data_IF_583460782520
#
_entry.id   IF_583460782520
#
_cell.length_a   1.000
_cell.length_b   1.000
_cell.length_c   1.000
_cell.angle_alpha   90.00
_cell.angle_beta   90.00
_cell.angle_gamma   90.00
#
_symmetry.space_group_name_H-M   'P 1'
#
loop_
_entity.id
_entity.type
_entity.pdbx_description
1 polymer ?
#
# COMPACT_ATOMS: atom_id res chain seq x y z
N UNK A 1 1.78 -5.22 -8.94
CA UNK A 1 0.84 -4.36 -9.30
C UNK A 1 -0.67 -4.55 -9.53
N UNK A 2 -0.88 -6.00 -9.41
CA UNK A 2 -2.65 -6.06 -9.68
C UNK A 2 -3.00 -6.23 -8.66
N UNK A 3 -2.79 -6.03 -7.35
CA UNK A 3 -3.36 -5.84 -6.03
C UNK A 3 -3.62 -4.58 -5.89
N UNK A 4 -2.99 -3.69 -6.52
CA UNK A 4 -3.65 -2.00 -6.66
C UNK A 4 -4.93 -1.33 -7.21
N UNK A 5 -5.26 -0.66 -6.84
CA UNK A 5 -6.18 -0.36 -7.48
C UNK A 5 -5.44 0.57 -8.86
N UNK A 6 -6.67 1.00 -9.87
CA UNK A 6 -5.84 1.37 -10.89
C UNK A 6 -5.07 2.93 -10.92
N UNK A 7 -6.18 3.60 -10.03
CA UNK A 7 -5.12 4.74 -9.29
C UNK A 7 -3.84 4.92 -9.35
N UNK A 8 -3.66 3.82 -7.82
CA UNK A 8 -2.30 3.26 -7.22
C UNK A 8 -1.75 3.13 -8.44
N UNK A 9 -1.43 2.26 -9.59
CA UNK A 9 -0.49 1.42 -10.24
C UNK A 9 -0.62 2.37 -11.27
N UNK A 10 -1.51 3.83 -11.60
CA UNK A 10 -1.31 5.02 -12.64
C UNK A 10 0.06 6.20 -11.96
N UNK A 11 -0.35 6.28 -10.30
CA UNK A 11 0.34 6.90 -10.01
C UNK A 11 2.18 6.82 -9.74
N UNK A 12 1.99 5.35 -9.22
CA UNK A 12 3.65 4.95 -8.86
C UNK A 12 4.21 4.76 -9.94
N UNK A 13 3.40 3.96 -11.00
CA UNK A 13 4.08 4.06 -12.66
C UNK A 13 4.78 5.66 -12.70
N UNK A 14 3.82 6.51 -13.16
CA UNK A 14 4.53 7.74 -13.33
C UNK A 14 5.41 8.39 -12.17
N UNK A 15 5.51 7.83 -10.64
CA UNK A 15 6.60 7.96 -10.05
C UNK A 15 8.13 6.99 -10.54
N UNK A 16 7.62 6.30 -10.71
CA UNK A 16 9.04 5.66 -11.47
C UNK A 16 9.45 6.35 -12.69
N UNK A 17 8.75 6.60 -13.60
CA UNK A 17 9.07 7.38 -14.85
C UNK A 17 9.88 8.36 -14.49
N UNK A 18 9.07 9.29 -13.42
CA UNK A 18 9.74 10.62 -13.01
C UNK A 18 11.64 10.00 -11.92
N UNK A 19 11.82 8.87 -11.59
CA UNK A 19 12.59 8.28 -10.88
C UNK A 19 13.73 8.44 -12.30
N UNK A 20 13.42 7.61 -12.91
CA UNK A 20 14.19 7.40 -14.10
C UNK A 20 14.54 8.80 -14.99
N UNK A 21 13.88 9.81 -15.48
CA UNK A 21 14.15 10.73 -15.78
C UNK A 21 14.80 11.88 -14.75
N UNK A 22 14.68 11.68 -13.80
CA UNK A 22 15.86 12.71 -12.46
C UNK A 22 17.23 12.14 -13.22
N UNK A 23 17.38 10.56 -12.87
CA UNK A 23 18.66 9.86 -13.29
C UNK A 23 19.07 10.67 -14.37
N UNK A 24 18.57 10.40 -15.53
CA UNK A 24 19.01 11.07 -17.09
C UNK A 24 19.74 12.46 -16.78
N UNK A 25 18.78 13.42 -16.33
CA UNK A 25 19.31 13.94 -15.85
C UNK A 25 20.23 14.91 -15.36
N UNK A 26 20.29 14.10 -14.41
CA UNK A 26 22.03 13.91 -13.47
C UNK A 26 23.16 13.32 -14.59
N UNK A 27 22.42 12.21 -15.19
CA UNK A 27 23.78 11.52 -15.91
C UNK A 27 23.92 12.40 -17.14
N UNK A 28 23.02 13.32 -17.45
CA UNK A 28 23.54 14.15 -18.75
C UNK A 28 24.17 15.53 -17.57
N UNK A 29 23.82 16.07 -16.93
CA UNK A 29 24.73 16.80 -16.48
C UNK A 29 26.38 16.34 -16.28
N UNK A 30 26.74 15.22 -15.60
CA UNK A 30 27.97 14.91 -15.29
C UNK A 30 28.54 14.68 -16.57
N UNK A 31 27.64 14.29 -17.95
CA UNK A 31 28.72 13.99 -18.68
C UNK A 31 28.79 15.73 -19.59
N UNK A 32 28.19 16.39 -19.65
CA UNK A 32 27.61 17.27 -20.56
C UNK A 32 28.50 18.55 -19.65
N UNK A 33 28.83 18.48 -18.63
CA UNK A 33 28.80 19.28 -17.45
C UNK A 33 27.61 21.04 -17.28
N UNK A 34 26.65 20.62 -18.09
CA UNK A 34 25.80 21.64 -18.12
C UNK A 34 24.83 21.56 -16.76
N UNK A 35 24.29 22.63 -16.36
CA UNK A 35 23.77 22.92 -15.19
C UNK A 35 22.22 22.46 -15.73
N UNK A 36 21.66 21.52 -15.03
CA UNK A 36 20.07 21.04 -15.62
C UNK A 36 18.97 21.15 -14.26
N UNK A 37 19.57 21.86 -13.30
CA UNK A 37 19.18 22.30 -12.06
C UNK A 37 17.38 22.86 -11.76
N UNK A 38 17.25 23.31 -13.24
CA UNK A 38 15.70 23.84 -12.94
C UNK A 38 15.05 22.21 -13.82
N UNK A 39 15.43 21.45 -14.59
CA UNK A 39 15.00 20.31 -14.89
C UNK A 39 14.89 19.54 -13.72
N UNK A 40 15.31 19.38 -12.76
CA UNK A 40 15.69 18.48 -11.52
C UNK A 40 15.12 18.97 -11.01
N UNK A 41 14.50 20.10 -10.74
CA UNK A 41 14.17 20.87 -9.26
C UNK A 41 12.33 20.11 -10.15
N UNK A 42 12.00 20.64 -11.11
CA UNK A 42 10.56 20.62 -11.65
C UNK A 42 10.48 19.40 -11.66
N UNK A 43 10.90 18.03 -11.80
CA UNK A 43 11.50 16.59 -11.91
C UNK A 43 11.26 16.00 -10.21
N UNK A 44 11.73 16.90 -9.26
CA UNK A 44 11.62 16.26 -7.88
C UNK A 44 10.23 17.02 -7.63
N UNK A 45 10.09 18.26 -7.94
CA UNK A 45 8.67 18.72 -7.60
C UNK A 45 7.65 17.89 -7.74
N UNK A 46 7.49 17.33 -9.13
CA UNK A 46 6.22 16.30 -9.40
C UNK A 46 6.67 15.28 -8.94
N UNK A 47 7.41 15.17 -8.48
CA UNK A 47 7.75 13.40 -7.80
C UNK A 47 7.06 13.80 -6.74
N UNK A 48 7.77 14.54 -5.67
CA UNK A 48 7.22 14.99 -4.20
C UNK A 48 5.65 15.16 -4.60
N UNK A 49 4.97 15.91 -5.17
CA UNK A 49 3.42 16.17 -5.20
C UNK A 49 2.52 14.74 -5.73
N UNK A 50 3.44 13.85 -6.40
CA UNK A 50 2.41 12.79 -6.97
C UNK A 50 2.48 11.70 -5.34
N UNK A 51 3.28 11.92 -4.91
CA UNK A 51 3.28 10.86 -3.47
C UNK A 51 2.48 11.83 -2.56
N UNK A 52 2.95 12.74 -2.12
CA UNK A 52 2.40 13.43 -0.82
C UNK A 52 1.04 14.22 -1.00
N UNK A 53 0.12 14.18 -2.07
CA UNK A 53 -0.94 14.27 -2.49
C UNK A 53 -1.77 13.70 -2.19
N UNK A 54 -1.42 12.17 -2.68
CA UNK A 54 -2.17 10.91 -3.12
C UNK A 54 -2.36 9.77 -1.75
N UNK A 55 -0.97 9.95 -0.74
CA UNK A 55 -0.42 9.26 -0.03
C UNK A 55 -0.42 9.60 1.53
N UNK A 56 -1.09 8.95 2.18
CA UNK A 56 -1.14 9.85 4.00
C UNK A 56 0.26 9.76 4.00
N UNK A 57 0.66 11.12 5.05
CA UNK A 57 2.00 11.08 5.48
C UNK A 57 2.34 9.70 6.57
N UNK A 58 0.99 8.92 7.16
CA UNK A 58 1.46 7.70 8.10
C UNK A 58 1.78 6.41 7.34
N UNK A 59 1.53 6.40 6.03
CA UNK A 59 1.57 5.34 5.03
C UNK A 59 3.66 5.97 4.57
N UNK A 60 4.04 6.79 4.33
CA UNK A 60 5.29 7.10 3.83
C UNK A 60 6.17 7.53 4.89
N UNK A 61 5.64 7.57 5.97
CA UNK A 61 7.06 7.08 7.71
C UNK A 61 6.84 5.84 7.47
N UNK A 62 5.84 4.90 7.12
CA UNK A 62 6.06 3.39 7.54
C UNK A 62 6.92 3.09 6.74
N UNK A 63 7.10 3.49 5.13
CA UNK A 63 8.23 3.18 3.77
C UNK A 63 9.46 3.58 4.65
N UNK A 64 9.32 4.90 4.80
CA UNK A 64 10.39 5.49 5.56
C UNK A 64 11.13 4.24 6.64
N UNK A 65 10.45 3.73 7.49
CA UNK A 65 10.83 3.19 8.38
C UNK A 65 11.45 1.70 7.78
N UNK A 66 10.91 1.41 7.00
CA UNK A 66 10.97 -0.44 6.50
C UNK A 66 12.26 -0.39 5.19
N UNK A 67 13.08 1.01 4.95
CA UNK A 67 14.17 0.82 4.02
C UNK A 67 15.38 2.12 4.63
N UNK A 68 14.49 2.71 5.54
CA UNK A 68 15.93 4.00 6.19
C UNK A 68 15.29 5.29 5.02
N UNK A 69 16.03 6.04 5.88
CA UNK A 69 16.51 7.50 5.68
C UNK A 69 17.05 7.59 4.65
N UNK A 70 16.78 8.59 3.57
CA UNK A 70 18.12 9.18 2.26
C UNK A 70 17.15 8.16 1.30
N UNK A 71 16.87 7.39 1.16
CA UNK A 71 16.10 6.48 0.10
C UNK A 71 15.06 6.79 -1.26
N UNK A 72 14.51 8.71 -0.59
CA UNK A 72 13.01 8.94 -1.51
C UNK A 72 13.55 9.25 -3.14
N UNK A 73 14.65 9.46 -3.18
CA UNK A 73 14.61 10.01 -4.66
C UNK A 73 15.28 7.77 -5.48
N UNK A 74 15.07 7.21 -4.91
CA UNK A 74 15.36 5.87 -5.55
C UNK A 74 14.54 4.93 -5.75
N UNK A 75 14.34 3.94 -6.54
CA UNK A 75 13.14 2.94 -7.34
C UNK A 75 13.19 2.25 -6.05
N UNK A 76 13.52 1.91 -4.95
CA UNK A 76 13.69 1.28 -3.71
C UNK A 76 12.27 1.70 -3.09
N UNK A 77 12.34 3.10 -3.04
CA UNK A 77 11.70 3.99 -1.90
C UNK A 77 10.03 3.41 -3.07
N UNK A 78 9.56 3.43 -4.12
CA UNK A 78 8.40 3.04 -4.43
C UNK A 78 8.09 1.79 -4.66
N UNK A 79 9.37 0.99 -4.54
CA UNK A 79 9.16 -0.26 -4.41
C UNK A 79 8.67 -1.09 -3.08
N UNK A 80 9.32 -0.32 -2.17
CA UNK A 80 8.78 -0.41 -1.23
C UNK A 80 7.14 0.22 -0.67
N UNK A 81 6.97 1.30 -0.95
CA UNK A 81 5.60 1.70 -1.00
C UNK A 81 4.68 1.53 -1.52
N UNK A 82 4.94 0.04 -2.87
CA UNK A 82 4.24 -0.52 -3.76
C UNK A 82 4.00 -1.93 -2.30
N UNK A 83 5.06 -2.57 -1.90
CA UNK A 83 5.10 -4.01 -1.01
C UNK A 83 4.00 -3.20 0.49
N UNK A 84 4.33 -2.14 0.96
CA UNK A 84 3.23 -1.57 1.94
C UNK A 84 1.72 -1.90 1.24
N UNK A 85 1.92 -1.39 0.36
CA UNK A 85 0.40 -0.48 -0.14
C UNK A 85 -0.32 -2.45 -0.20
N UNK A 86 0.17 -3.39 -0.70
CA UNK A 86 -0.08 -4.40 -1.13
C UNK A 86 -0.62 -5.27 0.08
N UNK A 87 -0.01 -4.96 1.12
CA UNK A 87 0.01 -5.69 2.81
C UNK A 87 -0.72 -4.52 3.48
N UNK A 88 -1.29 -3.67 2.80
CA UNK A 88 -2.61 -2.95 3.59
C UNK A 88 -3.39 -4.33 3.85
N UNK A 89 -4.27 -4.22 5.38
CA UNK A 89 -5.98 -4.67 5.53
C UNK A 89 -6.46 -4.36 4.65
N UNK A 90 -7.64 -5.26 3.68
CA UNK A 90 -8.49 -4.47 2.54
C UNK A 90 -9.53 -5.08 3.53
N UNK A 91 -11.07 -4.34 4.07
CA UNK A 91 -12.06 -4.99 3.71
C UNK A 91 -12.78 -5.30 2.12
N UNK A 92 -13.12 -6.43 2.47
CA UNK A 92 -13.82 -7.32 1.23
C UNK A 92 -14.97 -7.83 0.93
N UNK A 93 -15.55 -7.88 2.43
CA UNK A 93 -17.19 -8.17 2.68
C UNK A 93 -17.67 -7.56 3.54
N UNK A 94 -18.69 -6.58 3.85
CA UNK A 94 -19.59 -6.02 4.55
C UNK A 94 -21.21 -7.04 5.31
N UNK A 95 -20.98 -7.07 6.75
CA UNK A 95 -22.47 -7.91 6.87
C UNK A 95 -23.40 -7.21 8.20
N UNK A 96 -24.37 -7.16 8.11
CA UNK A 96 -24.89 -6.86 9.67
C UNK A 96 -24.01 -6.01 10.70
N UNK A 97 -23.33 -4.66 10.12
CA UNK A 97 -22.09 -4.01 10.32
C UNK A 97 -21.40 -4.17 10.85
N UNK A 98 -20.62 -5.69 10.69
CA UNK A 98 -19.35 -5.75 10.37
C UNK A 98 -18.74 -6.02 9.20
N UNK A 99 -17.60 -6.19 9.19
CA UNK A 99 -16.89 -6.09 8.39
C UNK A 99 -15.60 -7.23 8.37
N UNK A 100 -15.23 -7.77 6.94
CA UNK A 100 -14.64 -8.74 6.76
C UNK A 100 -13.24 -7.99 5.88
N UNK A 101 -12.30 -8.27 6.88
CA UNK A 101 -10.91 -7.69 6.33
C UNK A 101 -9.73 -9.10 6.16
N UNK A 102 -9.24 -8.84 5.21
CA UNK A 102 -8.11 -9.64 4.54
C UNK A 102 -6.80 -8.69 4.87
N UNK A 103 -5.85 -9.45 5.00
CA UNK A 103 -4.69 -8.91 5.84
C UNK A 103 -3.58 -9.46 5.70
N UNK A 104 -2.24 -9.82 5.45
CA UNK A 104 -1.15 -10.78 5.38
C UNK A 104 -0.97 -10.60 6.86
N UNK A 105 -0.19 -11.79 6.83
CA UNK A 105 0.22 -11.68 8.54
C UNK A 105 2.32 -12.00 8.65
N UNK A 106 2.46 -11.91 9.93
CA UNK A 106 3.79 -11.82 10.13
C UNK A 106 4.88 -12.73 9.09
N UNK A 107 4.28 -13.95 8.62
CA UNK A 107 4.50 -15.04 7.62
C UNK A 107 4.83 -14.21 6.04
N UNK A 108 3.87 -13.18 6.03
CA UNK A 108 3.17 -12.97 4.46
C UNK A 108 1.77 -13.88 3.63
N UNK A 109 1.42 -14.49 4.56
CA UNK A 109 0.51 -15.33 4.31
C UNK A 109 -0.98 -14.88 4.42
N UNK A 110 -1.94 -15.36 3.48
CA UNK A 110 -3.31 -14.18 3.19
C UNK A 110 -4.03 -15.09 4.54
N UNK A 111 -4.60 -13.78 5.65
CA UNK A 111 -5.29 -14.11 6.81
C UNK A 111 -6.96 -13.36 6.51
N UNK A 112 -7.75 -13.42 7.52
CA UNK A 112 -9.00 -12.78 7.20
C UNK A 112 -9.03 -12.58 8.89
N UNK A 113 -9.96 -11.86 9.00
CA UNK A 113 -10.61 -11.33 10.39
C UNK A 113 -11.63 -10.15 10.50
N UNK A 114 -12.64 -10.89 11.35
CA UNK A 114 -13.69 -9.41 11.72
C UNK A 114 -13.09 -8.35 12.39
N UNK A 115 -14.05 -7.13 11.84
CA UNK A 115 -13.59 -5.87 12.26
C UNK A 115 -15.08 -5.44 12.69
N UNK A 116 -15.23 -4.97 13.51
CA UNK A 116 -16.39 -3.85 14.16
C UNK A 116 -16.33 -2.41 14.35
N UNK A 117 -16.54 -1.52 14.38
CA UNK A 117 -16.56 -0.29 14.70
C UNK A 117 -14.79 0.38 14.67
N UNK A 118 -13.92 -0.40 13.46
CA UNK A 118 -12.17 -0.29 13.07
C UNK A 118 -11.36 -0.92 14.37
N UNK A 119 -12.25 -1.87 15.23
CA UNK A 119 -11.53 -2.64 15.81
C UNK A 119 -11.70 -4.28 15.44
N UNK A 120 -10.59 -4.85 15.78
CA UNK A 120 -10.86 -6.60 15.08
C UNK A 120 -11.39 -7.27 16.32
N UNK A 121 -12.62 -7.65 15.49
CA UNK A 121 -13.58 -8.57 16.23
C UNK A 121 -13.64 -9.65 16.50
N UNK A 122 -12.53 -10.31 16.30
CA UNK A 122 -12.33 -11.81 15.91
C UNK A 122 -10.90 -12.06 16.12
N UNK A 123 -10.78 -13.69 16.25
CA UNK A 123 -9.20 -14.11 16.27
C UNK A 123 -9.38 -13.81 14.47
N UNK A 124 -8.56 -14.09 14.28
CA UNK A 124 -7.73 -14.58 12.64
C UNK A 124 -8.06 -16.16 12.35
N UNK A 125 -9.05 -16.11 11.11
CA UNK A 125 -9.18 -17.94 10.64
C UNK A 125 -8.73 -17.53 9.17
N UNK A 126 -8.19 -18.76 9.00
CA UNK A 126 -7.35 -19.67 7.55
C UNK A 126 -8.39 -19.86 6.73
N UNK A 127 -8.45 -18.63 5.92
CA UNK A 127 -9.50 -19.33 4.60
C UNK A 127 -8.66 -19.32 3.34
N UNK A 128 -8.79 -20.36 2.12
CA UNK A 128 -8.54 -20.71 1.11
C UNK A 128 -8.20 -19.51 0.05
N UNK A 129 -9.67 -18.72 0.13
CA UNK A 129 -10.18 -17.67 -1.06
C UNK A 129 -10.61 -16.98 0.13
N UNK A 130 -11.09 -15.34 -1.44
CA UNK A 130 -12.18 -14.77 -0.58
C UNK A 130 -13.60 -15.21 -0.44
N UNK A 131 -14.04 -16.21 -1.08
CA UNK A 131 -15.57 -16.74 -1.34
C UNK A 131 -15.85 -17.87 -0.28
N UNK A 132 -15.00 -18.42 0.42
CA UNK A 132 -14.67 -19.39 1.39
C UNK A 132 -14.62 -18.66 2.70
N UNK A 133 -13.51 -17.65 2.79
CA UNK A 133 -13.85 -16.53 3.77
C UNK A 133 -15.36 -15.84 4.04
N UNK A 134 -16.01 -15.30 2.89
CA UNK A 134 -16.94 -14.82 2.92
C UNK A 134 -18.04 -16.01 3.77
N UNK A 135 -18.21 -17.21 3.10
CA UNK A 135 -19.05 -17.72 3.21
C UNK A 135 -18.88 -18.11 5.14
N UNK A 136 -17.69 -18.22 5.49
CA UNK A 136 -17.65 -18.49 6.85
C UNK A 136 -17.61 -17.27 7.67
N UNK A 137 -17.87 -16.36 6.92
CA UNK A 137 -17.57 -15.24 8.39
C UNK A 137 -19.18 -14.76 8.27
N UNK A 138 -20.20 -14.92 7.13
CA UNK A 138 -21.51 -14.72 7.30
C UNK A 138 -22.06 -15.96 8.30
N UNK A 139 -21.82 -17.09 7.97
CA UNK A 139 -22.43 -18.91 8.67
C UNK A 139 -21.63 -17.95 10.07
N UNK A 140 -20.88 -17.62 10.63
CA UNK A 140 -20.27 -17.39 12.17
C UNK A 140 -21.13 -15.99 12.71
N UNK A 141 -21.77 -14.91 12.17
CA UNK A 141 -22.11 -14.45 12.58
C UNK A 141 -23.72 -14.37 12.80
N UNK A 142 -24.22 -15.42 11.79
CA UNK A 142 -25.63 -15.61 11.71
C UNK A 142 -25.53 -16.84 13.16
N UNK A 143 -24.91 -17.80 13.17
CA UNK A 143 -24.69 -18.50 14.43
C UNK A 143 -24.66 -18.47 15.54
N UNK A 144 -23.95 -17.50 15.83
CA UNK A 144 -24.01 -16.38 17.27
C UNK A 144 -23.69 -15.33 17.08
N UNK A 145 -24.44 -14.17 16.97
CA UNK A 145 -25.00 -12.93 16.57
C UNK A 145 -24.57 -12.09 17.81
N UNK A 146 -23.38 -11.46 17.94
CA UNK A 146 -22.60 -10.67 19.07
C UNK A 146 -21.70 -11.07 20.12
N UNK A 147 -21.08 -12.84 19.56
CA UNK A 147 -19.97 -12.87 20.39
C UNK A 147 -18.80 -13.11 19.82
N UNK A 148 -17.81 -12.26 20.73
CA UNK A 148 -16.03 -11.61 20.46
C UNK A 148 -15.43 -12.77 20.26
N UNK A 149 -15.81 -14.12 19.97
CA UNK A 149 -14.55 -15.41 19.57
C UNK A 149 -15.36 -15.60 18.33
N UNK A 150 -16.48 -15.71 17.67
CA UNK A 150 -17.31 -16.58 16.85
C UNK A 150 -17.70 -17.84 17.73
#
# INVERSE_FOLDING_TARGET
>A
MDELTLEQRSILTECLRLLDKHKELCDEEEATGRCMDEQTDEVFDRYWHLLHDNFSMNLLRKVESEIGHGKFMETDYINALIKVLINQPKTIYEYNGYKLVRSKDCWGNQSYYASSNGIQYSDVFDAVDDDSAIRFFVESIDDDPGSPNF
#
